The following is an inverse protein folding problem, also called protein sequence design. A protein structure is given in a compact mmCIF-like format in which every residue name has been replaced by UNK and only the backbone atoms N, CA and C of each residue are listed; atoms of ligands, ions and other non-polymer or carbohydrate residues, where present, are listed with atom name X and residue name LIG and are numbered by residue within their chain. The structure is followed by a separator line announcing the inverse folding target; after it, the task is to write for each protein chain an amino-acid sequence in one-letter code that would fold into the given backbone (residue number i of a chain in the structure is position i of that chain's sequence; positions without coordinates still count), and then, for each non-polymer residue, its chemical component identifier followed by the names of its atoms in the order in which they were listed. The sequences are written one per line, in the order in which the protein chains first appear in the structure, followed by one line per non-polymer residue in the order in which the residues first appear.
data_IF_169596206593
#
_entry.id   IF_169596206593
#
_cell.length_a   1.000
_cell.length_b   1.000
_cell.length_c   1.000
_cell.angle_alpha   90.00
_cell.angle_beta   90.00
_cell.angle_gamma   90.00
#
_symmetry.space_group_name_H-M   'P 1'
#
loop_
_entity.id
_entity.type
_entity.pdbx_description
1 polymer ?
#
# COMPACT_ATOMS: atom_id res chain seq x y z
N UNK A 1 5.89 -7.17 -11.14
CA UNK A 1 4.16 -7.52 -12.00
C UNK A 1 3.12 -7.66 -10.72
N UNK A 2 2.26 -6.49 -10.69
CA UNK A 2 0.87 -6.07 -9.96
C UNK A 2 -0.14 -6.90 -10.21
N UNK A 3 -0.78 -6.92 -9.30
CA UNK A 3 -2.49 -7.90 -9.59
C UNK A 3 -3.19 -6.22 -9.23
N UNK A 4 -3.63 -5.54 -9.88
CA UNK A 4 -4.63 -4.43 -10.11
C UNK A 4 -6.02 -5.43 -10.66
N UNK A 5 -6.53 -5.37 -9.33
CA UNK A 5 -7.94 -5.64 -9.62
C UNK A 5 -8.63 -4.10 -9.60
N UNK A 6 -8.86 -4.26 -10.94
CA UNK A 6 -9.21 -3.61 -11.91
C UNK A 6 -10.75 -4.10 -12.29
N UNK A 7 -12.10 -4.03 -10.74
CA UNK A 7 -13.36 -4.41 -11.79
C UNK A 7 -13.76 -2.95 -12.57
N UNK A 8 -14.24 -3.63 -14.01
CA UNK A 8 -14.61 -2.73 -14.56
C UNK A 8 -16.37 -2.58 -14.21
N UNK A 9 -16.84 -0.88 -14.22
CA UNK A 9 -17.35 -0.26 -14.43
C UNK A 9 -18.32 -0.53 -15.64
N UNK A 10 -18.95 -1.84 -15.96
CA UNK A 10 -20.17 -1.75 -17.16
C UNK A 10 -21.19 -1.53 -16.88
N UNK A 11 -21.73 -0.22 -16.90
CA UNK A 11 -23.45 -0.21 -16.99
C UNK A 11 -23.26 0.67 -18.28
N UNK A 12 -23.56 0.31 -19.74
CA UNK A 12 -24.07 0.80 -21.10
C UNK A 12 -25.60 1.47 -20.66
N UNK A 13 -25.11 3.00 -20.97
CA UNK A 13 -26.83 3.76 -20.47
C UNK A 13 -26.68 4.04 -22.46
N UNK A 14 -27.82 3.06 -22.84
CA UNK A 14 -28.53 2.84 -24.32
C UNK A 14 -29.22 4.46 -24.06
N UNK A 15 -28.50 5.32 -25.60
CA UNK A 15 -29.41 6.67 -25.85
C UNK A 15 -30.22 6.04 -27.48
N UNK A 16 -31.57 5.92 -27.16
CA UNK A 16 -32.15 5.45 -28.86
C UNK A 16 -32.20 6.78 -29.58
N UNK A 17 -31.55 6.35 -31.04
CA UNK A 17 -31.60 7.61 -31.94
C UNK A 17 -33.36 7.82 -32.12
N UNK A 18 -33.58 9.08 -31.46
CA UNK A 18 -34.96 9.51 -32.83
C UNK A 18 -34.38 10.98 -33.78
N UNK A 19 -34.49 10.27 -34.59
CA UNK A 19 -34.32 11.15 -36.02
C UNK A 19 -34.96 12.04 -35.71
N UNK A 20 -35.01 13.67 -36.08
CA UNK A 20 -35.75 14.27 -36.84
C UNK A 20 -35.20 15.99 -36.49
N UNK A 21 -34.75 16.49 -37.87
CA UNK A 21 -34.66 17.33 -38.54
C UNK A 21 -33.80 18.95 -37.96
N UNK A 22 -32.57 19.17 -38.49
CA UNK A 22 -31.90 20.65 -39.40
C UNK A 22 -32.28 21.48 -38.33
N UNK A 23 -31.21 21.88 -37.92
CA UNK A 23 -30.52 23.27 -37.54
C UNK A 23 -29.06 23.63 -37.33
N UNK A 24 -28.30 23.92 -38.23
CA UNK A 24 -26.85 24.29 -38.34
C UNK A 24 -26.56 25.19 -37.26
N UNK A 25 -25.84 24.53 -36.12
CA UNK A 25 -25.12 25.47 -35.21
C UNK A 25 -23.60 24.34 -35.59
N UNK A 26 -22.66 25.24 -35.07
CA UNK A 26 -20.86 24.45 -35.51
C UNK A 26 -21.48 23.66 -34.07
N UNK A 27 -20.97 22.51 -34.44
CA UNK A 27 -20.81 21.34 -33.28
C UNK A 27 -19.62 21.47 -33.09
N UNK A 28 -19.13 22.65 -32.03
CA UNK A 28 -17.77 21.90 -31.25
C UNK A 28 -17.77 21.10 -30.23
N UNK A 29 -17.25 19.65 -31.16
CA UNK A 29 -16.67 18.55 -30.53
C UNK A 29 -15.65 19.03 -29.82
N UNK A 30 -16.34 19.41 -28.81
CA UNK A 30 -15.05 19.47 -27.86
C UNK A 30 -14.28 18.42 -27.64
N UNK A 31 -13.30 17.99 -28.60
CA UNK A 31 -12.92 16.22 -28.23
C UNK A 31 -12.42 16.72 -26.33
N UNK A 32 -13.01 16.21 -25.79
CA UNK A 32 -12.77 15.51 -24.78
C UNK A 32 -12.20 14.28 -24.65
N UNK A 33 -10.46 14.61 -25.01
CA UNK A 33 -9.27 13.94 -24.74
C UNK A 33 -9.52 13.10 -24.01
N UNK A 34 -10.03 11.74 -24.72
CA UNK A 34 -10.07 10.68 -23.74
C UNK A 34 -8.43 10.63 -23.14
N UNK A 35 -8.50 11.12 -21.40
CA UNK A 35 -7.75 11.29 -20.59
C UNK A 35 -6.99 9.87 -20.99
N UNK A 36 -5.34 10.67 -21.25
CA UNK A 36 -4.98 8.62 -21.23
C UNK A 36 -4.62 8.24 -19.73
N UNK A 37 -5.32 7.61 -19.05
CA UNK A 37 -5.08 6.63 -17.66
C UNK A 37 -3.28 6.67 -17.53
N UNK A 38 -3.06 7.68 -16.76
CA UNK A 38 -1.79 7.81 -16.27
C UNK A 38 -1.71 6.62 -14.97
N UNK A 39 -0.44 5.16 -16.28
CA UNK A 39 0.08 5.01 -15.17
C UNK A 39 0.99 5.49 -14.52
N UNK A 40 1.02 5.47 -13.13
CA UNK A 40 1.19 6.39 -12.12
C UNK A 40 2.67 5.71 -11.71
N UNK A 41 2.90 4.31 -12.01
CA UNK A 41 3.64 3.16 -11.24
C UNK A 41 5.18 3.17 -12.47
N UNK A 42 5.13 3.94 -13.55
CA UNK A 42 6.27 4.13 -14.79
C UNK A 42 6.73 5.12 -14.68
N UNK A 43 8.31 5.27 -14.37
CA UNK A 43 8.19 7.02 -14.35
C UNK A 43 9.78 6.75 -14.10
N UNK A 44 10.22 7.99 -13.38
CA UNK A 44 11.58 7.93 -12.50
C UNK A 44 11.31 8.91 -11.11
N UNK A 45 12.64 8.37 -10.25
CA UNK A 45 13.02 9.08 -9.18
C UNK A 45 13.57 10.78 -9.64
N UNK A 46 13.26 11.39 -9.63
CA UNK A 46 13.60 12.95 -9.56
C UNK A 46 13.99 13.86 -8.56
N UNK A 47 14.97 14.60 -8.36
CA UNK A 47 15.20 15.43 -7.60
C UNK A 47 13.68 16.25 -7.73
N UNK A 48 13.33 16.96 -6.70
CA UNK A 48 12.83 17.85 -6.32
C UNK A 48 13.55 19.42 -5.80
N UNK A 49 13.20 20.12 -6.25
CA UNK A 49 13.87 21.35 -6.07
C UNK A 49 12.97 22.73 -5.47
N UNK A 50 11.91 21.85 -5.02
CA UNK A 50 10.76 23.00 -4.66
C UNK A 50 10.78 23.85 -3.75
N UNK A 51 10.40 24.76 -2.83
CA UNK A 51 10.76 24.94 -1.57
C UNK A 51 9.53 24.85 -1.08
N UNK A 52 8.70 24.10 -1.11
CA UNK A 52 7.84 23.36 -0.25
C UNK A 52 8.62 22.13 0.78
N UNK A 53 8.19 22.29 1.94
CA UNK A 53 8.59 21.41 3.00
C UNK A 53 8.39 19.89 2.92
N UNK A 54 9.31 18.90 2.95
CA UNK A 54 9.39 17.64 2.62
C UNK A 54 8.84 17.37 3.77
N UNK A 55 8.08 15.69 4.06
CA UNK A 55 8.23 14.88 4.91
C UNK A 55 8.85 14.89 6.56
N UNK A 56 10.63 14.75 5.97
CA UNK A 56 11.37 14.62 6.43
C UNK A 56 11.51 15.99 7.50
N UNK A 57 11.04 17.17 7.09
CA UNK A 57 11.19 18.26 7.44
C UNK A 57 10.32 18.24 8.99
N UNK A 58 9.27 17.38 8.70
CA UNK A 58 8.41 17.05 9.64
C UNK A 58 8.50 16.21 10.88
N UNK A 59 9.19 15.24 10.53
CA UNK A 59 10.18 14.07 11.06
C UNK A 59 10.37 14.14 12.42
N UNK A 60 11.22 15.39 12.81
CA UNK A 60 11.72 15.55 14.09
C UNK A 60 10.54 16.19 15.22
N UNK A 61 9.38 16.63 14.77
CA UNK A 61 8.13 17.13 15.37
C UNK A 61 7.37 16.26 15.50
N UNK A 62 7.25 15.31 14.50
CA UNK A 62 6.06 14.06 14.50
C UNK A 62 6.20 13.05 15.59
N UNK A 63 5.09 12.93 16.75
CA UNK A 63 5.27 12.00 18.15
C UNK A 63 5.49 10.65 17.78
N UNK A 64 4.91 10.37 16.68
CA UNK A 64 4.69 8.79 16.05
C UNK A 64 5.64 8.02 15.27
N UNK A 65 6.76 8.95 15.06
CA UNK A 65 7.61 8.10 14.58
C UNK A 65 8.75 7.22 15.91
N UNK A 66 8.93 5.97 15.50
CA UNK A 66 9.54 5.33 16.08
C UNK A 66 11.29 5.23 15.77
N UNK A 67 11.68 5.44 16.85
CA UNK A 67 13.59 5.76 16.76
C UNK A 67 14.11 5.00 15.82
N UNK A 68 13.66 3.60 15.64
CA UNK A 68 14.07 2.84 14.84
C UNK A 68 14.24 3.54 13.02
N UNK A 69 13.16 4.23 12.84
CA UNK A 69 13.06 4.51 11.47
C UNK A 69 13.87 6.47 11.43
N UNK A 70 14.12 6.90 12.32
CA UNK A 70 14.89 8.41 12.29
C UNK A 70 16.51 8.35 12.40
N UNK A 71 16.72 7.94 10.88
CA UNK A 71 17.83 7.86 10.44
C UNK A 71 18.78 8.66 10.93
N UNK A 72 18.49 10.28 11.28
CA UNK A 72 19.38 11.58 11.53
C UNK A 72 19.85 11.11 12.92
N UNK A 73 18.69 11.41 13.69
CA UNK A 73 19.24 11.01 15.04
C UNK A 73 20.39 9.81 15.17
N UNK A 74 20.10 9.24 14.58
CA UNK A 74 20.92 7.92 14.75
C UNK A 74 22.03 7.91 14.02
N UNK A 75 22.61 8.99 13.21
CA UNK A 75 24.09 9.43 12.69
C UNK A 75 24.20 9.31 11.28
N UNK A 76 23.09 9.27 9.95
CA UNK A 76 23.41 9.51 8.86
C UNK A 76 23.41 10.40 8.52
N UNK A 77 24.65 11.15 7.96
CA UNK A 77 24.81 12.60 7.54
C UNK A 77 23.83 13.24 6.27
N UNK A 78 24.07 12.24 5.56
CA UNK A 78 23.51 12.65 3.71
C UNK A 78 21.54 12.96 4.63
N UNK A 79 21.70 14.11 3.24
CA UNK A 79 19.86 14.68 3.33
C UNK A 79 19.25 14.56 2.05
N UNK A 80 20.31 13.86 0.76
CA UNK A 80 19.86 14.13 -0.63
C UNK A 80 18.51 12.79 -0.84
N UNK A 81 18.54 11.74 0.14
CA UNK A 81 17.58 10.63 -0.13
C UNK A 81 16.30 11.16 0.21
N UNK A 82 16.07 12.10 0.97
CA UNK A 82 14.47 13.08 1.44
C UNK A 82 14.06 14.05 0.28
N UNK A 83 15.20 14.28 -0.98
CA UNK A 83 14.75 15.35 -1.88
C UNK A 83 14.21 14.88 -3.29
N UNK A 84 14.05 13.49 -3.32
CA UNK A 84 13.21 12.50 -4.17
C UNK A 84 11.99 12.57 -3.78
N UNK A 85 11.37 12.78 -5.70
CA UNK A 85 9.90 12.30 -5.68
C UNK A 85 9.64 11.22 -6.83
N UNK A 86 9.01 10.72 -6.71
CA UNK A 86 8.69 9.86 -7.98
C UNK A 86 7.85 10.78 -8.82
N UNK A 87 8.17 10.54 -10.51
CA UNK A 87 7.47 10.95 -11.42
C UNK A 87 7.21 9.90 -12.28
N UNK A 88 5.57 10.25 -12.81
CA UNK A 88 5.54 9.37 -13.50
C UNK A 88 5.85 9.73 -15.16
N UNK A 89 6.02 8.71 -15.90
CA UNK A 89 5.82 9.25 -17.55
C UNK A 89 5.12 10.33 -18.23
N UNK A 90 3.87 9.53 -17.94
CA UNK A 90 2.73 9.64 -18.58
C UNK A 90 1.92 11.19 -18.12
N UNK A 91 2.06 11.74 -16.71
CA UNK A 91 1.54 13.04 -15.73
C UNK A 91 2.62 12.93 -14.81
N UNK A 92 2.17 14.56 -14.50
CA UNK A 92 2.20 14.74 -13.06
C UNK A 92 1.59 14.55 -12.28
N UNK A 93 2.38 13.88 -11.07
CA UNK A 93 1.47 13.66 -9.30
C UNK A 93 1.29 14.99 -8.78
N UNK A 94 -0.32 15.15 -8.36
CA UNK A 94 -0.39 16.69 -7.39
C UNK A 94 0.67 16.11 -6.12
N UNK A 95 1.13 17.30 -5.59
CA UNK A 95 1.69 17.17 -4.47
C UNK A 95 0.43 16.80 -3.33
N UNK A 96 0.97 16.03 -1.83
CA UNK A 96 -0.21 15.64 -1.12
C UNK A 96 -0.80 16.70 -0.16
N UNK A 97 -2.02 17.10 -0.16
CA UNK A 97 -2.78 17.85 0.25
C UNK A 97 -3.18 17.26 1.22
N UNK A 98 -2.52 17.21 2.88
CA UNK A 98 -3.38 16.65 4.10
C UNK A 98 -4.23 17.28 4.65
N UNK A 99 -4.17 18.36 4.25
CA UNK A 99 -6.25 18.93 4.63
C UNK A 99 -7.18 18.41 3.69
N UNK A 100 -6.70 18.64 2.41
CA UNK A 100 -7.47 18.37 1.83
C UNK A 100 -8.00 16.44 1.80
N UNK A 101 -7.27 15.98 1.81
CA UNK A 101 -7.07 14.49 2.63
C UNK A 101 -7.76 14.19 3.58
N UNK A 102 -7.66 14.92 4.74
CA UNK A 102 -8.49 15.13 6.59
C UNK A 102 -9.73 15.19 6.09
N UNK A 103 -9.95 16.40 5.21
CA UNK A 103 -11.93 16.49 4.90
C UNK A 103 -12.52 15.54 4.08
N UNK A 104 -11.57 15.22 2.79
CA UNK A 104 -12.34 14.20 2.15
C UNK A 104 -12.35 12.63 2.89
N UNK A 105 -11.61 12.27 3.89
CA UNK A 105 -11.95 11.14 4.81
C UNK A 105 -12.52 11.61 6.16
N UNK A 106 -13.08 12.90 6.10
CA UNK A 106 -14.25 13.33 7.56
C UNK A 106 -15.16 12.15 8.18
N UNK A 107 -15.04 11.73 8.71
CA UNK A 107 -16.05 10.80 9.34
C UNK A 107 -15.40 8.85 9.16
N UNK A 108 -14.36 8.83 8.65
CA UNK A 108 -13.57 7.79 7.78
C UNK A 108 -12.87 7.06 9.21
N UNK A 109 -12.97 5.93 8.63
CA UNK A 109 -11.75 5.11 9.38
C UNK A 109 -10.62 4.23 8.04
N UNK A 110 -9.44 4.32 8.44
CA UNK A 110 -8.67 3.97 7.19
C UNK A 110 -7.59 2.97 7.83
N UNK A 111 -7.50 1.70 7.74
CA UNK A 111 -6.99 0.58 8.23
C UNK A 111 -5.91 0.32 7.38
N UNK A 112 -4.30 -0.02 7.80
CA UNK A 112 -3.47 -0.48 7.02
C UNK A 112 -3.11 -1.83 7.44
N UNK A 113 -3.23 -2.68 6.77
CA UNK A 113 -3.49 -4.47 7.01
C UNK A 113 -1.82 -5.68 6.72
N UNK A 114 -1.28 -5.29 7.72
CA UNK A 114 0.01 -6.20 6.50
C UNK A 114 1.22 -6.66 7.27
N UNK A 115 1.97 -6.84 6.79
CA UNK A 115 3.40 -7.16 7.68
C UNK A 115 4.17 -6.04 8.47
N UNK A 116 5.68 -6.08 8.75
CA UNK A 116 6.06 -5.34 9.55
C UNK A 116 6.71 -3.84 8.54
N UNK A 117 6.57 -3.86 7.15
CA UNK A 117 6.93 -2.83 5.89
C UNK A 117 5.28 -1.80 6.07
N UNK A 118 4.38 -2.11 6.69
CA UNK A 118 3.41 -1.54 6.23
C UNK A 118 2.81 -0.57 7.84
N UNK A 119 3.67 -0.69 8.33
CA UNK A 119 4.73 0.23 9.77
C UNK A 119 4.74 1.55 8.92
N UNK A 120 5.74 1.28 8.19
CA UNK A 120 6.47 2.62 7.44
C UNK A 120 5.79 3.60 6.53
N UNK A 121 4.44 2.69 6.35
CA UNK A 121 3.53 3.50 5.83
C UNK A 121 2.56 4.57 6.63
N UNK A 122 1.84 3.64 7.40
CA UNK A 122 1.18 4.15 8.66
C UNK A 122 2.09 5.17 8.91
N UNK A 123 3.11 5.07 9.69
CA UNK A 123 4.17 6.17 10.14
C UNK A 123 4.08 7.53 9.55
N UNK A 124 4.30 7.03 7.92
CA UNK A 124 4.46 8.31 6.92
C UNK A 124 3.34 8.68 6.40
N UNK A 125 1.62 8.21 6.56
CA UNK A 125 0.67 8.89 6.75
C UNK A 125 0.36 10.18 7.80
N UNK A 126 0.62 9.30 9.09
CA UNK A 126 0.00 9.83 10.41
C UNK A 126 1.11 11.17 10.94
N UNK A 127 2.03 10.74 10.11
CA UNK A 127 3.39 12.39 10.43
C UNK A 127 2.87 13.34 9.29
N UNK A 128 2.18 12.74 7.82
CA UNK A 128 2.26 13.94 6.92
C UNK A 128 0.86 14.59 7.70
N UNK A 129 -0.32 14.25 8.19
CA UNK A 129 -1.43 14.45 8.82
C UNK A 129 -1.14 15.42 9.81
N UNK A 130 -0.86 14.65 11.01
CA UNK A 130 0.05 15.63 12.30
C UNK A 130 0.61 16.77 11.91
N UNK A 131 1.68 17.08 10.45
CA UNK A 131 2.26 18.09 10.45
C UNK A 131 1.34 18.92 10.01
N UNK A 132 -0.30 18.89 9.03
CA UNK A 132 -0.53 19.52 8.57
C UNK A 132 -1.03 20.38 9.50
N UNK A 133 -1.85 19.61 10.73
CA UNK A 133 -2.88 20.35 11.64
C UNK A 133 -2.06 20.21 12.99
N UNK A 134 -1.17 20.86 13.36
CA UNK A 134 -0.72 20.86 14.30
C UNK A 134 -1.04 21.24 16.00
N UNK A 135 -1.91 21.89 15.82
CA UNK A 135 -3.46 22.25 16.77
C UNK A 135 -4.47 21.79 17.15
N UNK A 136 -4.20 20.47 16.18
CA UNK A 136 -5.65 19.87 16.00
C UNK A 136 -5.63 18.85 17.78
N UNK A 137 -6.66 18.58 18.09
CA UNK A 137 -7.02 17.54 19.16
C UNK A 137 -6.50 16.29 18.02
N UNK A 138 -5.88 15.31 18.87
CA UNK A 138 -5.03 14.22 18.18
C UNK A 138 -5.07 13.29 19.81
N UNK A 139 -5.52 11.93 19.46
CA UNK A 139 -5.74 10.75 20.38
C UNK A 139 -4.57 9.97 19.89
N UNK A 140 -3.98 8.59 20.30
CA UNK A 140 -3.31 7.68 20.52
C UNK A 140 -3.64 6.69 21.22
N UNK A 141 -4.21 5.48 20.37
CA UNK A 141 -4.13 4.24 21.36
C UNK A 141 -2.95 3.12 20.84
N UNK A 142 -3.07 1.97 22.18
CA UNK A 142 -2.34 1.08 22.15
C UNK A 142 -1.16 1.19 21.18
N UNK A 143 0.26 1.06 21.29
CA UNK A 143 1.67 2.36 22.01
C UNK A 143 1.06 2.81 19.85
N UNK A 144 0.64 3.61 19.74
CA UNK A 144 0.13 4.09 18.71
C UNK A 144 0.01 3.31 17.81
N UNK A 145 -1.04 2.62 17.59
CA UNK A 145 -1.32 1.46 16.63
C UNK A 145 -2.85 2.35 15.98
N UNK A 146 -3.77 2.93 16.53
CA UNK A 146 -4.70 3.74 16.22
C UNK A 146 -4.30 4.99 16.57
N UNK A 147 -4.37 6.23 15.48
CA UNK A 147 -4.78 7.57 16.01
C UNK A 147 -5.69 8.19 14.71
N UNK A 148 -6.36 9.06 16.26
CA UNK A 148 -7.39 9.59 15.38
C UNK A 148 -7.53 11.18 15.60
N UNK A 149 -7.60 12.23 14.52
CA UNK A 149 -8.26 13.66 14.25
C UNK A 149 -9.06 13.72 14.71
N UNK A 150 -9.36 14.28 15.94
CA UNK A 150 -10.89 14.25 16.57
C UNK A 150 -11.76 15.53 15.43
N UNK A 151 -10.86 16.83 15.41
CA UNK A 151 -11.76 17.47 14.60
C UNK A 151 -12.02 17.25 13.07
N UNK A 152 -11.96 15.77 12.44
CA UNK A 152 -12.03 15.62 11.26
C UNK A 152 -12.62 14.13 11.24
N UNK A 153 -12.90 13.45 13.08
CA UNK A 153 -13.34 12.48 13.01
C UNK A 153 -12.73 11.16 12.15
N UNK A 154 -11.42 11.43 11.71
CA UNK A 154 -10.79 10.58 10.67
C UNK A 154 -9.22 9.93 11.88
N UNK A 155 -10.08 8.07 11.78
CA UNK A 155 -9.08 7.36 12.20
C UNK A 155 -8.20 6.77 11.48
N UNK A 156 -7.10 6.83 11.62
CA UNK A 156 -5.70 5.79 10.87
C UNK A 156 -5.36 4.97 12.00
N UNK A 157 -5.44 3.39 11.24
CA UNK A 157 -5.31 1.96 12.11
C UNK A 157 -4.54 1.49 11.59
N UNK A 158 -3.29 0.78 12.51
CA UNK A 158 -2.51 -0.22 11.47
C UNK A 158 -2.97 -1.68 11.92
N UNK A 159 -3.45 -2.60 11.37
CA UNK A 159 -3.49 -4.07 11.70
C UNK A 159 -2.46 -4.99 11.22
N UNK A 160 -1.44 -5.44 12.72
CA UNK A 160 -0.52 -6.53 11.45
C UNK A 160 -1.03 -7.99 11.81
N UNK A 161 -0.29 -7.79 10.05
CA UNK A 161 -1.00 -9.68 9.53
C UNK A 161 -0.32 -9.74 9.22
N UNK A 162 1.31 -10.20 9.05
CA UNK A 162 2.08 -10.73 8.26
C UNK A 162 2.20 -11.40 7.10
N UNK A 163 1.11 -12.31 6.96
CA UNK A 163 0.70 -13.38 6.01
C UNK A 163 -0.50 -13.12 5.19
N UNK A 164 -1.42 -11.89 5.70
CA UNK A 164 -2.79 -11.99 6.03
C UNK A 164 -3.97 -13.01 5.65
N UNK A 165 -3.22 -14.55 6.14
CA UNK A 165 -4.30 -15.58 6.75
C UNK A 165 -3.66 -16.04 8.28
N UNK A 166 -4.33 -17.05 8.84
CA UNK A 166 -4.37 -16.97 9.97
C UNK A 166 -3.28 -17.98 10.48
N UNK A 167 -2.66 -17.70 11.89
CA UNK A 167 -1.86 -18.52 12.54
C UNK A 167 -2.39 -19.27 13.55
N UNK A 168 -2.39 -20.69 13.51
CA UNK A 168 -3.27 -21.03 14.72
C UNK A 168 -2.41 -21.95 15.51
N UNK A 169 -2.40 -21.63 17.05
CA UNK A 169 -1.17 -22.55 18.08
C UNK A 169 -2.51 -23.84 18.12
N UNK A 170 -1.66 -25.26 17.99
CA UNK A 170 -2.11 -26.18 18.22
C UNK A 170 -1.23 -26.95 18.72
N UNK A 171 -1.88 -28.69 19.11
CA UNK A 171 -0.99 -29.50 19.72
C UNK A 171 0.64 -29.72 19.02
N UNK A 172 0.66 -29.73 17.64
CA UNK A 172 2.12 -30.04 17.25
C UNK A 172 2.71 -28.76 16.79
N UNK A 173 2.24 -27.72 16.97
CA UNK A 173 2.86 -26.31 16.86
C UNK A 173 1.90 -25.21 15.94
N UNK A 174 2.51 -23.91 15.88
CA UNK A 174 1.62 -22.91 14.98
C UNK A 174 1.53 -23.33 14.08
N UNK A 175 0.53 -23.24 13.25
CA UNK A 175 -0.06 -23.60 12.12
C UNK A 175 -0.06 -22.44 11.18
N UNK A 176 0.52 -21.96 10.08
CA UNK A 176 0.04 -21.14 9.19
C UNK A 176 -0.90 -21.60 8.22
N UNK A 177 -2.12 -21.05 8.35
CA UNK A 177 -2.98 -21.67 7.78
C UNK A 177 -3.67 -21.11 6.38
N UNK A 178 -3.44 -21.40 5.50
CA UNK A 178 -3.04 -20.73 3.71
C UNK A 178 -4.82 -20.55 3.68
N UNK A 179 -5.48 -21.22 3.86
CA UNK A 179 -7.56 -21.21 3.36
C UNK A 179 -7.55 -20.46 4.49
N UNK A 180 -7.25 -19.82 5.44
CA UNK A 180 -8.18 -19.27 7.11
C UNK A 180 -7.73 -18.04 7.35
N UNK A 181 -8.98 -16.99 7.22
CA UNK A 181 -9.12 -15.43 7.49
C UNK A 181 -9.98 -15.84 8.87
N UNK A 182 -9.67 -15.15 9.89
CA UNK A 182 -10.28 -15.03 10.65
C UNK A 182 -10.38 -13.54 11.22
N UNK A 183 -9.59 -12.61 11.16
CA UNK A 183 -9.13 -11.42 11.21
C UNK A 183 -9.99 -10.48 10.48
N UNK A 184 -10.39 -11.36 9.23
CA UNK A 184 -11.87 -10.21 8.11
C UNK A 184 -12.71 -9.33 8.44
N UNK A 185 -13.22 -10.02 9.81
CA UNK A 185 -14.17 -9.59 10.74
C UNK A 185 -13.79 -7.70 11.35
N UNK A 186 -12.50 -7.43 11.86
CA UNK A 186 -12.25 -6.70 12.18
C UNK A 186 -12.23 -5.67 10.59
N UNK A 187 -11.24 -5.77 9.34
CA UNK A 187 -11.07 -5.22 8.30
C UNK A 187 -12.27 -4.92 8.36
N UNK A 188 -13.07 -5.20 7.40
CA UNK A 188 -14.03 -4.56 7.27
C UNK A 188 -14.80 -3.64 7.52
N UNK A 189 -14.95 -3.17 8.87
CA UNK A 189 -15.13 -2.19 9.57
C UNK A 189 -14.53 -1.13 9.16
N UNK A 190 -13.90 -0.64 8.04
CA UNK A 190 -12.50 0.06 7.67
C UNK A 190 -13.60 0.76 6.48
N UNK A 191 -13.81 2.06 5.74
CA UNK A 191 -14.01 2.94 4.74
C UNK A 191 -12.74 2.80 3.74
N UNK A 192 -11.72 2.44 3.85
CA UNK A 192 -10.81 2.49 3.26
C UNK A 192 -9.10 1.25 4.13
N UNK A 193 -9.46 0.90 3.36
CA UNK A 193 -8.18 -0.56 3.19
C UNK A 193 -6.64 -0.71 2.47
N UNK A 194 -5.75 -1.08 3.29
CA UNK A 194 -5.01 -0.67 2.31
C UNK A 194 -3.57 -2.16 2.92
N UNK A 195 -4.09 -3.16 2.06
CA UNK A 195 -3.48 -4.72 1.99
C UNK A 195 -1.70 -4.30 1.87
N UNK A 196 -0.88 -5.06 2.50
CA UNK A 196 0.64 -5.37 1.85
C UNK A 196 0.34 -7.06 2.34
N UNK A 197 1.69 -7.61 2.01
CA UNK A 197 2.26 -8.69 2.72
C UNK A 197 3.67 -8.94 1.20
N UNK A 198 4.48 -9.47 1.56
CA UNK A 198 5.64 -10.04 1.35
C UNK A 198 7.14 -10.46 1.79
N UNK A 199 7.49 -9.54 2.71
CA UNK A 199 8.69 -9.90 3.76
C UNK A 199 9.10 -10.91 4.03
N UNK A 200 7.73 -11.01 4.61
CA UNK A 200 7.85 -11.98 5.96
C UNK A 200 7.78 -13.42 5.17
N UNK A 201 7.38 -13.93 4.36
CA UNK A 201 7.31 -14.95 3.44
C UNK A 201 8.90 -15.37 3.05
N UNK A 202 9.79 -14.65 3.29
CA UNK A 202 11.29 -15.09 3.24
C UNK A 202 12.25 -15.12 4.26
N UNK A 203 11.00 -14.48 5.74
CA UNK A 203 11.83 -15.47 6.85
C UNK A 203 12.11 -16.48 7.02
N UNK A 204 13.30 -17.36 7.49
CA UNK A 204 13.13 -18.94 7.65
C UNK A 204 13.35 -19.45 8.95
N UNK A 205 14.03 -18.63 9.60
CA UNK A 205 14.57 -18.75 11.11
C UNK A 205 13.03 -18.69 11.96
N UNK A 206 13.11 -18.64 13.38
CA UNK A 206 12.23 -18.68 14.66
C UNK A 206 11.10 -17.37 14.26
N UNK A 207 11.90 -16.58 13.67
CA UNK A 207 10.86 -15.00 14.19
C UNK A 207 9.86 -15.37 12.82
N UNK A 208 9.88 -16.48 11.76
CA UNK A 208 8.71 -16.20 10.98
C UNK A 208 7.38 -16.60 11.76
N UNK A 209 7.20 -16.66 13.12
CA UNK A 209 5.77 -16.99 13.79
C UNK A 209 5.24 -18.49 13.51
N UNK A 210 5.69 -19.27 12.66
CA UNK A 210 4.73 -20.69 12.59
C UNK A 210 5.28 -21.64 12.40
N UNK A 211 5.58 -22.61 12.51
CA UNK A 211 6.01 -24.27 12.96
C UNK A 211 5.73 -25.30 11.65
N UNK A 212 4.83 -24.65 11.18
CA UNK A 212 4.03 -25.77 10.11
C UNK A 212 3.00 -24.99 9.04
N UNK A 213 2.96 -25.59 7.59
CA UNK A 213 1.96 -25.01 7.01
C UNK A 213 1.45 -26.19 6.22
N UNK A 214 -0.10 -25.03 6.83
CA UNK A 214 -1.36 -25.86 6.73
C UNK A 214 -1.98 -25.49 4.95
N UNK A 215 -2.72 -26.72 4.05
CA UNK A 215 -3.10 -26.69 2.80
C UNK A 215 -4.09 -27.21 2.10
N UNK A 216 -5.82 -26.70 3.06
CA UNK A 216 -6.85 -27.61 3.01
C UNK A 216 -6.16 -28.75 4.45
N UNK A 217 -6.37 -29.93 4.31
CA UNK A 217 -6.52 -31.23 5.16
C UNK A 217 -5.08 -31.21 4.74
N UNK A 218 -4.12 -31.07 4.14
CA UNK A 218 -2.60 -31.65 4.26
C UNK A 218 -1.97 -30.83 5.23
N UNK A 219 -0.84 -30.70 5.34
CA UNK A 219 0.25 -29.89 7.34
C UNK A 219 1.46 -30.80 6.62
N UNK A 220 2.41 -29.69 6.65
CA UNK A 220 3.76 -30.14 5.69
C UNK A 220 4.59 -29.20 6.77
N UNK A 221 5.89 -29.71 7.22
CA UNK A 221 7.18 -28.70 7.99
C UNK A 221 7.00 -27.73 6.83
N UNK A 222 7.22 -27.03 5.51
CA UNK A 222 8.00 -26.58 4.80
C UNK A 222 7.45 -26.65 3.60
N UNK A 223 7.32 -25.55 2.54
CA UNK A 223 6.71 -25.11 1.53
C UNK A 223 7.50 -24.13 0.51
N UNK A 224 7.14 -24.57 -0.71
CA UNK A 224 7.85 -23.40 -1.53
C UNK A 224 7.08 -21.90 -0.99
N UNK A 225 8.27 -20.83 -0.84
CA UNK A 225 7.23 -19.44 -0.29
C UNK A 225 6.74 -18.70 -1.45
N UNK A 226 6.69 -18.61 -2.27
CA UNK A 226 6.01 -18.31 -3.79
C UNK A 226 4.95 -18.73 -3.67
N UNK A 227 4.61 -20.32 -3.83
CA UNK A 227 3.93 -21.06 -3.95
C UNK A 227 2.34 -21.03 -2.22
N UNK A 228 3.27 -20.75 -1.06
CA UNK A 228 2.36 -20.71 -0.17
C UNK A 228 1.87 -19.57 -0.57
N UNK A 229 2.44 -18.15 -0.86
CA UNK A 229 2.53 -16.79 -0.93
C UNK A 229 1.02 -16.38 -2.21
N UNK A 230 1.30 -17.25 -2.94
CA UNK A 230 0.13 -17.32 -4.06
C UNK A 230 -1.28 -18.28 -3.49
N UNK A 231 -1.21 -19.07 -2.41
CA UNK A 231 -2.62 -19.73 -2.05
C UNK A 231 -3.02 -18.53 -0.69
N UNK A 232 -1.98 -18.16 -0.04
CA UNK A 232 -2.59 -17.39 0.67
C UNK A 232 -3.91 -15.80 0.10
N UNK A 233 -2.62 -15.64 -0.74
CA UNK A 233 -3.30 -14.52 -1.41
C UNK A 233 -4.72 -14.98 -2.64
N UNK A 234 -4.83 -16.06 -2.84
CA UNK A 234 -5.87 -15.95 -3.29
C UNK A 234 -7.14 -16.79 -2.11
N UNK A 235 -6.74 -16.57 -1.02
CA UNK A 235 -7.43 -16.99 -0.04
C UNK A 235 -8.05 -15.64 0.13
N UNK A 236 -6.73 -14.30 0.20
CA UNK A 236 -7.52 -13.47 0.86
C UNK A 236 -8.24 -12.44 -0.58
N UNK A 237 -7.80 -12.83 -1.73
CA UNK A 237 -8.75 -12.07 -2.72
C UNK A 237 -10.44 -13.25 -2.60
N UNK A 238 -10.56 -14.32 -2.48
CA UNK A 238 -12.12 -14.72 -2.15
C UNK A 238 -12.36 -14.00 -0.86
N UNK A 239 -11.82 -13.94 0.48
CA UNK A 239 -12.31 -12.63 1.19
C UNK A 239 -12.88 -11.56 1.02
N UNK A 240 -12.06 -10.90 -0.32
CA UNK A 240 -12.60 -9.62 -0.43
C UNK A 240 -13.83 -9.34 -1.10
N UNK A 241 -13.61 -10.55 -2.48
CA UNK A 241 -14.59 -10.73 -3.32
C UNK A 241 -16.38 -11.20 -2.59
N UNK A 242 -16.09 -11.94 -1.70
CA UNK A 242 -17.43 -12.10 -0.74
C UNK A 242 -17.52 -11.33 0.52
N UNK A 243 -16.96 -10.74 0.72
CA UNK A 243 -16.93 -9.66 1.98
C UNK A 243 -17.21 -8.19 1.77
N UNK A 244 -16.22 -7.96 1.48
CA UNK A 244 -15.82 -6.18 0.79
C UNK A 244 -17.14 -5.68 0.04
N UNK A 245 -17.67 -4.49 0.80
CA UNK A 245 -18.59 -3.70 -0.18
C UNK A 245 -17.74 -3.05 -0.77
N UNK A 246 -17.57 -3.16 -2.38
CA UNK A 246 -16.60 -1.94 -3.02
C UNK A 246 -17.40 -0.72 -3.13
N UNK A 247 -18.73 -0.83 -3.46
CA UNK A 247 -19.02 0.80 -3.33
C UNK A 247 -19.21 1.83 -2.27
N UNK A 248 -18.44 0.94 -0.78
CA UNK A 248 -19.12 1.77 0.56
C UNK A 248 -17.19 1.54 0.64
N UNK A 249 -16.43 0.76 0.66
CA UNK A 249 -15.07 0.52 1.31
C UNK A 249 -13.95 0.47 -0.58
N UNK A 250 -13.28 1.35 -0.04
CA UNK A 250 -12.12 1.85 -1.02
C UNK A 250 -11.04 0.90 -0.20
N UNK A 251 -10.21 0.21 -1.43
CA UNK A 251 -9.08 -1.18 -1.01
C UNK A 251 -7.97 -0.81 -1.77
N UNK A 252 -6.86 -0.92 -1.41
CA UNK A 252 -6.06 -0.82 -2.06
C UNK A 252 -5.03 -2.21 -1.70
N UNK A 253 -3.85 -2.17 -2.27
CA UNK A 253 -2.98 -3.79 -2.07
C UNK A 253 -1.50 -3.06 -2.21
N UNK A 254 -0.79 -2.87 -1.58
CA UNK A 254 0.75 -2.51 -1.77
C UNK A 254 1.59 -3.50 -2.73
N UNK A 255 2.39 -3.66 -3.61
CA UNK A 255 3.39 -4.54 -3.98
C UNK A 255 4.43 -4.71 -2.77
N UNK A 256 5.40 -5.98 -3.17
CA UNK A 256 6.22 -6.42 -2.71
C UNK A 256 7.77 -5.05 -2.80
N UNK A 257 8.02 -5.12 -1.38
CA UNK A 257 8.93 -4.23 -0.88
C UNK A 257 10.19 -4.71 -1.44
N UNK A 258 11.62 -4.11 -2.09
CA UNK A 258 12.42 -4.94 -2.30
C UNK A 258 13.28 -4.30 -0.98
N UNK A 259 14.54 -5.43 -0.66
CA UNK A 259 15.56 -5.63 0.39
C UNK A 259 16.67 -5.62 -0.56
N UNK A 260 17.86 -5.07 -0.30
CA UNK A 260 18.69 -3.96 -0.69
C UNK A 260 20.17 -4.84 -0.07
N UNK A 261 20.02 -6.60 0.42
CA UNK A 261 21.05 -6.70 1.40
C UNK A 261 22.49 -7.45 0.63
N UNK A 262 21.94 -7.41 -1.28
CA UNK A 262 23.02 -7.88 -1.81
C UNK A 262 23.26 -7.48 -3.30
N UNK A 263 23.23 -6.04 -2.81
CA UNK A 263 23.79 -4.93 -3.96
C UNK A 263 25.20 -4.70 -4.04
N UNK A 264 25.28 -5.66 -5.22
CA UNK A 264 26.96 -5.51 -5.74
C UNK A 264 26.75 -3.47 -6.16
N UNK A 265 26.35 -2.84 -5.92
CA UNK A 265 27.18 -1.19 -5.96
C UNK A 265 28.41 -1.52 -6.17
N UNK A 266 28.77 -0.80 -7.49
CA UNK A 266 30.58 -0.45 -7.44
C UNK A 266 30.58 0.35 -6.24
N UNK A 267 30.99 0.46 -5.34
CA UNK A 267 31.18 1.40 -4.21
C UNK A 267 30.60 1.02 -2.78
N UNK A 268 31.28 0.12 -2.21
CA UNK A 268 31.64 -0.17 -0.63
C UNK A 268 30.51 -0.86 -0.21
N UNK A 269 31.21 -1.85 1.03
CA UNK A 269 29.68 -3.03 1.91
C UNK A 269 28.54 -1.99 2.43
N UNK A 270 27.69 -3.43 2.22
CA UNK A 270 26.23 -3.04 3.12
C UNK A 270 25.50 -1.98 3.28
N UNK A 271 24.55 -1.95 2.54
CA UNK A 271 23.36 -0.88 2.31
C UNK A 271 23.55 0.88 2.38
N UNK A 272 24.79 0.69 1.85
CA UNK A 272 25.15 2.81 2.09
C UNK A 272 24.95 2.48 0.35
N UNK A 273 23.93 3.05 -0.34
CA UNK A 273 23.34 3.42 -1.71
C UNK A 273 22.76 4.66 -1.17
N UNK A 274 24.16 5.88 -1.56
CA UNK A 274 23.01 7.01 -2.27
C UNK A 274 22.56 7.04 -3.47
N UNK A 275 21.25 7.40 -3.24
CA UNK A 275 19.87 7.14 -3.95
C UNK A 275 20.59 7.79 -5.51
N UNK A 276 20.95 6.18 -6.35
CA UNK A 276 20.99 6.73 -7.99
C UNK A 276 20.30 5.50 -8.66
N UNK A 277 19.05 5.77 -8.75
CA UNK A 277 18.28 4.45 -9.86
C UNK A 277 18.76 4.12 -10.96
N UNK A 278 19.34 3.21 -11.15
CA UNK A 278 19.59 2.19 -12.47
C UNK A 278 17.76 1.91 -12.41
N UNK A 279 17.70 1.67 -13.81
CA UNK A 279 16.33 0.78 -14.15
C UNK A 279 16.91 -0.81 -13.92
N UNK A 280 15.97 -1.43 -13.18
CA UNK A 280 16.58 -2.80 -13.31
C UNK A 280 15.25 -3.08 -13.88
N UNK A 281 15.13 -3.98 -15.38
CA UNK A 281 14.13 -4.92 -15.46
C UNK A 281 14.67 -6.49 -14.92
N UNK A 282 13.43 -7.12 -14.13
CA UNK A 282 13.21 -8.07 -13.94
C UNK A 282 13.51 -9.75 -14.86
N UNK A 283 14.32 -10.48 -14.57
CA UNK A 283 14.34 -11.28 -15.69
C UNK A 283 12.53 -11.98 -15.50
N UNK A 284 12.00 -12.26 -16.64
CA UNK A 284 10.89 -12.80 -16.91
C UNK A 284 11.19 -14.44 -16.39
N UNK A 285 10.63 -14.63 -15.25
CA UNK A 285 10.50 -15.73 -14.60
C UNK A 285 9.45 -16.40 -13.97
N UNK A 286 8.99 -15.96 -14.50
CA UNK A 286 7.00 -16.95 -14.82
C UNK A 286 5.85 -16.82 -13.04
N UNK A 287 5.46 -15.57 -12.83
CA UNK A 287 4.50 -16.00 -12.16
C UNK A 287 3.43 -16.11 -13.21
N UNK A 288 1.86 -17.13 -12.88
CA UNK A 288 1.30 -17.16 -13.89
C UNK A 288 0.42 -15.83 -13.70
N UNK A 289 0.58 -15.68 -14.89
CA UNK A 289 -0.45 -14.09 -15.27
C UNK A 289 -1.88 -15.10 -15.41
N UNK A 290 -2.52 -14.03 -13.87
CA UNK A 290 -4.23 -14.86 -13.78
C UNK A 290 -4.78 -13.55 -14.96
N UNK A 291 -5.20 -14.77 -15.87
CA UNK A 291 -6.17 -13.91 -16.99
C UNK A 291 -7.59 -14.05 -16.87
N UNK A 292 -8.26 -13.00 -16.83
CA UNK A 292 -9.32 -12.64 -16.82
C UNK A 292 -9.74 -12.99 -18.07
N UNK A 293 -11.05 -13.67 -17.36
CA UNK A 293 -12.09 -14.14 -18.52
C UNK A 293 -13.45 -12.99 -18.14
#
# INVERSE_FOLDING_TARGET
MHLELKMDDAKRISCHFLAIILITLPVFCLAGGAGKNCDIFTGSWVLDQSPYPYLSDYSPTCPFIRPEFDCHKYGRPDRQYLKYKWQPSGCNLPRFNAIGFLKKMQGKQIMLVGDSVTFNHYNSLICLLHAAVPNSNISAADPWRSVTFHDYGVTVTIFMSHYLVDIEETKIGRLLKLDSISSGDVWKQADVLVFNTGLWWYVKDDRKGWDFIQDGNNIVKDMDRTTALAKALATWRRWVDSTVEVTKTKLFFEGVFPDHHRVGWSGGSQAVATAQGRRYRWPDRGIPEVRRR
#
